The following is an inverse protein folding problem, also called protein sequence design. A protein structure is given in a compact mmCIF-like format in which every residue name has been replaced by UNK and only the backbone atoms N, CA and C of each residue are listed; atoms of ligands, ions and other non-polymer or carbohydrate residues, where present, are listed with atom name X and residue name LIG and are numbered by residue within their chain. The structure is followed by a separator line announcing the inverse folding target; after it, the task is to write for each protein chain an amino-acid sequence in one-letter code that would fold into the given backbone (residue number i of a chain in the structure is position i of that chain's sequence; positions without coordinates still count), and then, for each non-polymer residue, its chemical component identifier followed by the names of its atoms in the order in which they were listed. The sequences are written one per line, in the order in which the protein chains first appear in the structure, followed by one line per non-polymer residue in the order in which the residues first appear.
data_IF_951435250494
#
_entry.id   IF_951435250494
#
_cell.length_a   1.000
_cell.length_b   1.000
_cell.length_c   1.000
_cell.angle_alpha   90.00
_cell.angle_beta   90.00
_cell.angle_gamma   90.00
#
_symmetry.space_group_name_H-M   'P 1'
#
loop_
_entity.id
_entity.type
_entity.pdbx_description
1 polymer ?
#
# COMPACT_ATOMS: atom_id res chain seq x y z
N UNK A 1 21.05 -3.27 13.92
CA UNK A 1 19.25 -3.33 13.24
C UNK A 1 18.56 -2.73 13.93
N UNK A 2 18.08 -1.44 13.46
CA UNK A 2 17.21 -0.46 14.32
C UNK A 2 15.96 -0.80 14.14
N UNK A 3 14.89 -1.01 15.23
CA UNK A 3 13.49 -1.03 15.05
C UNK A 3 12.61 -0.17 14.62
N UNK A 4 13.10 0.96 14.40
CA UNK A 4 12.62 2.04 13.62
C UNK A 4 12.35 1.43 12.01
N UNK A 5 12.78 0.93 11.05
CA UNK A 5 12.40 0.45 10.02
C UNK A 5 11.03 -0.71 9.80
N UNK A 6 10.32 -1.37 11.14
CA UNK A 6 9.88 -2.12 11.00
C UNK A 6 8.86 -1.81 12.11
N UNK A 7 8.20 -0.35 12.50
CA UNK A 7 7.25 -0.14 13.61
C UNK A 7 6.76 1.03 12.85
N UNK A 8 5.69 0.79 12.52
CA UNK A 8 5.14 1.92 11.52
C UNK A 8 3.41 2.30 12.25
N UNK A 9 3.13 3.91 12.79
CA UNK A 9 4.24 5.09 12.65
C UNK A 9 5.05 4.85 13.47
N UNK A 10 6.08 5.60 13.34
CA UNK A 10 7.37 5.28 14.55
C UNK A 10 6.56 6.62 15.71
N UNK A 11 5.62 7.55 15.59
CA UNK A 11 4.73 8.18 16.32
C UNK A 11 4.39 7.43 17.43
N UNK A 12 3.94 5.90 17.24
CA UNK A 12 2.60 5.13 18.16
C UNK A 12 4.34 4.59 19.30
N UNK A 13 5.34 4.40 18.87
CA UNK A 13 6.50 4.44 20.24
C UNK A 13 6.12 5.81 21.34
N UNK A 14 5.13 5.24 21.60
CA UNK A 14 4.54 6.19 23.06
C UNK A 14 2.81 6.01 23.39
N UNK A 15 2.14 5.06 22.54
CA UNK A 15 0.62 4.85 22.53
C UNK A 15 0.93 3.24 23.23
N UNK A 16 -0.17 2.67 23.78
CA UNK A 16 -0.61 1.74 24.25
C UNK A 16 -0.07 0.45 23.62
N UNK A 17 -0.01 0.38 21.99
CA UNK A 17 -0.03 -0.59 20.81
C UNK A 17 1.27 -0.61 19.82
N UNK A 18 1.65 -1.76 19.31
CA UNK A 18 2.78 -1.72 18.63
C UNK A 18 1.97 -2.29 17.82
N UNK A 19 2.74 -2.38 16.51
CA UNK A 19 2.78 -3.36 15.31
C UNK A 19 3.90 -3.39 14.52
N UNK A 20 4.03 -5.15 14.32
CA UNK A 20 5.27 -5.52 13.88
C UNK A 20 4.79 -5.86 11.80
N UNK A 21 5.23 -5.44 11.76
CA UNK A 21 5.40 -5.66 9.58
C UNK A 21 6.04 -7.32 9.89
N UNK A 22 4.88 -8.04 8.92
CA UNK A 22 5.22 -9.55 8.96
C UNK A 22 5.20 -10.25 7.36
N UNK A 23 4.49 -8.94 6.93
CA UNK A 23 4.95 -9.34 5.32
C UNK A 23 5.33 -7.80 4.65
N UNK A 24 6.21 -7.86 3.37
CA UNK A 24 5.92 -6.15 3.03
C UNK A 24 5.84 -6.72 1.06
N UNK A 25 5.13 -5.50 0.58
CA UNK A 25 5.03 -6.07 -1.08
C UNK A 25 5.56 -4.82 -1.49
N UNK A 26 6.76 -4.81 -2.28
CA UNK A 26 7.28 -3.65 -2.92
C UNK A 26 7.29 -3.57 -3.88
N UNK A 27 6.76 -2.58 -4.40
CA UNK A 27 6.91 -1.77 -5.72
C UNK A 27 8.07 -0.74 -6.36
N UNK A 28 9.10 -1.39 -6.97
CA UNK A 28 10.50 -0.72 -6.82
C UNK A 28 10.00 0.14 -8.06
N UNK A 29 10.63 1.91 -8.07
CA UNK A 29 10.85 2.65 -9.22
C UNK A 29 9.73 3.30 -9.60
N UNK A 30 8.51 3.02 -8.83
CA UNK A 30 6.72 3.87 -9.23
C UNK A 30 7.23 5.77 -9.73
N UNK A 31 6.83 5.89 -10.69
CA UNK A 31 7.12 6.98 -10.99
C UNK A 31 5.85 7.65 -11.21
N UNK A 32 5.66 9.02 -10.97
CA UNK A 32 3.73 9.66 -11.85
C UNK A 32 4.34 9.36 -13.17
N UNK A 33 3.57 9.07 -13.75
CA UNK A 33 3.22 8.83 -15.72
C UNK A 33 2.21 8.09 -15.97
N UNK A 34 1.73 8.00 -17.05
CA UNK A 34 0.80 7.44 -17.74
C UNK A 34 1.11 6.06 -17.55
N UNK A 35 0.03 5.45 -17.47
CA UNK A 35 -0.21 3.90 -17.65
C UNK A 35 -1.34 3.06 -17.86
N UNK A 36 -1.28 1.81 -18.75
CA UNK A 36 -2.80 1.16 -18.51
C UNK A 36 -3.23 1.17 -16.93
N UNK A 37 -4.30 1.50 -16.91
CA UNK A 37 -4.93 0.87 -15.58
C UNK A 37 -4.82 -0.73 -15.38
N UNK A 38 -5.09 -1.35 -14.15
CA UNK A 38 -4.74 -2.67 -13.77
C UNK A 38 -6.21 -3.38 -14.09
N UNK A 39 -5.70 -4.72 -13.80
CA UNK A 39 -6.89 -5.64 -15.03
C UNK A 39 -8.15 -5.98 -13.54
N UNK A 40 -7.32 -5.95 -12.63
CA UNK A 40 -8.46 -6.19 -10.78
C UNK A 40 -9.28 -5.25 -10.78
N UNK A 41 -9.23 -4.15 -11.53
CA UNK A 41 -10.41 -2.70 -11.53
C UNK A 41 -11.48 -2.83 -12.52
N UNK A 42 -12.72 -3.59 -11.97
CA UNK A 42 -13.88 -3.94 -12.51
C UNK A 42 -13.98 -3.09 -13.88
N UNK A 43 -14.08 -1.28 -13.39
CA UNK A 43 -14.01 -0.51 -14.91
C UNK A 43 -13.27 -0.08 -15.51
N UNK A 44 -11.82 -0.89 -15.39
CA UNK A 44 -10.58 -0.24 -16.36
C UNK A 44 -10.77 -1.52 -17.79
N UNK A 45 -11.35 -2.07 -17.78
CA UNK A 45 -11.28 -2.58 -19.23
C UNK A 45 -12.23 -1.85 -20.24
N UNK A 46 -11.58 -1.35 -21.36
CA UNK A 46 -12.46 -0.69 -22.27
C UNK A 46 -12.28 -1.20 -23.69
N UNK A 47 -13.22 -0.95 -24.60
CA UNK A 47 -13.34 -1.32 -25.96
C UNK A 47 -12.94 0.03 -27.25
N UNK A 48 -13.09 1.17 -26.41
CA UNK A 48 -12.97 2.08 -27.34
C UNK A 48 -12.68 3.51 -26.61
N UNK A 49 -12.45 4.80 -26.98
CA UNK A 49 -12.12 5.79 -25.92
C UNK A 49 -12.87 6.48 -25.02
N UNK A 50 -14.18 6.10 -25.88
CA UNK A 50 -15.64 6.67 -25.45
C UNK A 50 -15.57 6.29 -23.79
N UNK A 51 -15.21 5.12 -23.46
CA UNK A 51 -15.48 4.29 -22.29
C UNK A 51 -14.49 4.53 -21.37
N UNK A 52 -13.67 5.33 -21.64
CA UNK A 52 -12.67 6.28 -20.57
C UNK A 52 -13.48 7.27 -20.53
N UNK A 53 -14.26 7.86 -19.38
CA UNK A 53 -14.09 9.17 -19.32
C UNK A 53 -13.20 10.23 -18.86
N UNK A 54 -12.90 11.06 -19.11
CA UNK A 54 -11.75 11.95 -18.92
C UNK A 54 -11.84 12.26 -17.56
N UNK A 55 -10.44 12.55 -16.51
CA UNK A 55 -10.74 13.12 -15.44
C UNK A 55 -11.35 12.63 -14.18
N UNK A 56 -11.73 11.59 -14.66
CA UNK A 56 -12.80 10.44 -13.70
C UNK A 56 -12.04 9.98 -13.20
N UNK A 57 -11.81 9.48 -11.52
CA UNK A 57 -11.13 8.75 -10.73
C UNK A 57 -12.11 7.56 -10.27
N UNK A 58 -11.90 6.80 -10.95
CA UNK A 58 -12.66 5.35 -9.96
C UNK A 58 -12.42 5.76 -8.36
N UNK A 59 -13.20 5.42 -7.66
CA UNK A 59 -12.85 4.71 -6.27
C UNK A 59 -12.04 3.97 -5.67
N UNK A 60 -12.01 2.69 -6.88
CA UNK A 60 -11.24 1.35 -6.99
C UNK A 60 -10.12 1.64 -7.95
N UNK A 61 -10.00 2.50 -8.67
CA UNK A 61 -8.49 2.85 -9.49
C UNK A 61 -7.64 3.04 -9.11
N UNK A 62 -6.52 3.55 -9.58
CA UNK A 62 -5.03 3.73 -9.11
C UNK A 62 -4.66 5.21 -9.65
N UNK A 63 -5.83 5.75 -9.94
CA UNK A 63 -5.27 7.18 -10.74
C UNK A 63 -6.39 8.07 -11.49
N UNK A 64 -6.18 9.29 -12.05
CA UNK A 64 -6.93 9.74 -12.78
C UNK A 64 -6.91 9.28 -14.17
N UNK A 65 -8.07 9.00 -14.95
CA UNK A 65 -8.11 8.81 -16.57
C UNK A 65 -8.37 9.49 -17.13
N UNK A 66 -6.90 9.78 -18.43
CA UNK A 66 -6.45 10.58 -19.39
C UNK A 66 -7.71 10.44 -20.21
N UNK A 67 -8.40 9.08 -20.47
CA UNK A 67 -9.47 9.36 -21.74
C UNK A 67 -9.43 8.31 -22.44
N UNK A 68 -8.00 7.64 -23.02
CA UNK A 68 -7.45 6.75 -24.16
C UNK A 68 -7.78 5.58 -23.19
N UNK A 69 -8.15 4.81 -24.08
CA UNK A 69 -8.39 3.00 -24.07
C UNK A 69 -6.92 2.52 -25.24
N UNK A 70 -5.91 1.32 -23.96
CA UNK A 70 -4.96 1.40 -24.17
C UNK A 70 -4.24 0.24 -24.60
N UNK A 71 -3.78 -0.55 -25.02
CA UNK A 71 -3.45 -1.91 -24.74
C UNK A 71 -3.04 -2.31 -23.55
N UNK A 72 -2.75 -3.68 -22.84
CA UNK A 72 -2.00 -3.55 -21.76
C UNK A 72 -0.62 -4.48 -22.06
N UNK A 73 0.08 -4.02 -21.95
CA UNK A 73 1.89 -4.66 -21.90
C UNK A 73 1.19 -6.40 -21.59
N UNK A 74 1.85 -7.13 -22.64
CA UNK A 74 1.84 -8.60 -22.27
C UNK A 74 0.44 -9.37 -22.30
N UNK A 75 -0.64 -8.58 -22.92
CA UNK A 75 -1.82 -9.24 -23.53
C UNK A 75 -2.52 -9.15 -24.47
N UNK A 76 -3.66 -9.47 -24.51
CA UNK A 76 -4.68 -9.01 -25.70
C UNK A 76 -6.31 -8.11 -24.91
N UNK A 77 -5.84 -8.04 -24.17
CA UNK A 77 -6.85 -6.78 -23.37
C UNK A 77 -7.03 -5.47 -23.27
N UNK A 78 -7.51 -4.29 -23.86
CA UNK A 78 -7.14 -3.25 -23.14
C UNK A 78 -7.99 -2.53 -22.05
N UNK A 79 -7.02 -1.65 -21.74
CA UNK A 79 -7.62 -0.57 -20.42
C UNK A 79 -7.62 0.57 -20.64
N UNK A 80 -8.01 1.24 -19.62
CA UNK A 80 -8.07 2.60 -19.62
C UNK A 80 -7.02 3.53 -19.51
N UNK A 81 -5.74 4.39 -19.92
CA UNK A 81 -4.74 4.79 -19.55
C UNK A 81 -5.00 5.58 -18.17
N UNK A 82 -4.61 5.57 -17.26
CA UNK A 82 -4.43 6.66 -16.40
C UNK A 82 -3.08 7.20 -15.53
N UNK A 83 -3.23 8.43 -15.51
CA UNK A 83 -2.33 9.36 -14.39
C UNK A 83 -2.16 8.65 -13.46
N UNK A 84 -1.28 7.56 -12.95
CA UNK A 84 -0.72 7.16 -11.31
C UNK A 84 0.87 7.02 -11.30
N UNK A 85 0.98 6.39 -10.17
CA UNK A 85 2.13 6.11 -10.16
C UNK A 85 2.67 4.67 -10.59
N UNK A 86 3.31 4.63 -11.72
CA UNK A 86 3.36 3.44 -12.65
C UNK A 86 4.59 3.16 -12.70
N UNK A 87 4.77 1.43 -12.55
CA UNK A 87 3.90 0.47 -12.91
C UNK A 87 2.68 0.32 -12.11
N UNK A 88 1.50 0.30 -12.22
CA UNK A 88 0.70 -0.15 -11.31
C UNK A 88 0.39 -1.62 -10.63
N UNK A 89 0.60 -2.40 -11.49
CA UNK A 89 0.35 -3.85 -11.54
C UNK A 89 1.75 -4.33 -12.19
N UNK A 90 3.59 -3.74 -12.31
CA UNK A 90 4.10 -4.47 -12.72
C UNK A 90 5.25 -5.05 -11.45
N UNK A 91 4.89 -5.85 -10.89
CA UNK A 91 6.33 -6.66 -10.31
C UNK A 91 6.16 -6.23 -8.52
N UNK A 92 5.70 -6.10 -8.33
CA UNK A 92 5.54 -6.27 -6.75
C UNK A 92 6.36 -7.36 -6.17
N UNK A 93 7.59 -7.38 -5.80
CA UNK A 93 8.15 -8.38 -4.74
C UNK A 93 7.75 -8.25 -3.38
N UNK A 94 6.72 -9.71 -3.39
CA UNK A 94 6.43 -10.15 -1.95
C UNK A 94 7.59 -10.55 -1.06
N UNK A 95 8.05 -9.80 -0.22
CA UNK A 95 8.93 -10.37 0.82
C UNK A 95 8.31 -11.08 2.20
N UNK A 96 8.07 -11.98 2.74
CA UNK A 96 8.23 -12.61 3.80
C UNK A 96 9.06 -12.68 4.64
N UNK A 97 8.68 -11.44 5.80
CA UNK A 97 9.29 -11.14 7.42
C UNK A 97 9.12 -11.79 8.55
N UNK A 98 7.82 -13.15 8.06
CA UNK A 98 7.05 -13.59 9.49
C UNK A 98 8.25 -14.21 10.74
N UNK A 99 9.36 -15.09 9.05
CA UNK A 99 10.37 -15.82 10.15
C UNK A 99 11.10 -14.59 11.13
N UNK A 100 11.72 -13.40 10.13
CA UNK A 100 12.71 -12.26 11.05
C UNK A 100 11.41 -12.18 12.68
N UNK A 101 10.30 -11.54 12.40
CA UNK A 101 9.14 -11.18 13.28
C UNK A 101 9.29 -11.94 14.28
N UNK A 102 9.14 -13.83 13.70
CA UNK A 102 8.88 -14.35 15.25
C UNK A 102 9.88 -14.47 16.18
N UNK A 103 11.22 -13.34 15.66
CA UNK A 103 12.39 -13.76 16.49
C UNK A 103 12.44 -12.67 17.27
N UNK A 104 12.04 -11.87 17.16
CA UNK A 104 11.56 -10.20 17.82
C UNK A 104 11.39 -10.64 18.81
N UNK A 105 11.85 -9.49 20.20
CA UNK A 105 11.17 -9.64 21.49
C UNK A 105 10.71 -8.44 21.98
N UNK A 106 9.49 -8.71 22.37
CA UNK A 106 8.89 -6.93 22.87
C UNK A 106 8.70 -6.94 24.33
N UNK A 107 9.23 -5.81 24.86
CA UNK A 107 9.63 -5.68 25.85
C UNK A 107 8.49 -4.94 26.55
N UNK A 108 7.39 -5.06 27.13
CA UNK A 108 6.05 -4.09 27.48
C UNK A 108 6.15 -3.98 28.62
N UNK A 109 6.29 -2.73 29.38
CA UNK A 109 6.69 -1.91 30.61
C UNK A 109 5.83 -1.30 31.02
N UNK A 110 5.07 -1.62 31.60
CA UNK A 110 3.56 -1.25 32.24
C UNK A 110 3.99 -0.88 33.71
N UNK A 111 3.20 0.36 33.73
CA UNK A 111 3.87 1.35 35.00
C UNK A 111 1.86 1.90 35.66
N UNK A 112 1.51 1.09 36.77
CA UNK A 112 0.26 1.87 37.45
C UNK A 112 0.58 2.38 38.24
N UNK A 113 -0.84 3.56 38.43
CA UNK A 113 -0.92 4.63 39.39
C UNK A 113 -2.05 4.20 40.17
N UNK A 114 -2.18 4.41 41.59
CA UNK A 114 -3.39 4.59 42.36
C UNK A 114 -3.40 5.73 42.90
N UNK A 115 -4.25 6.96 42.76
CA UNK A 115 -3.62 8.12 43.01
C UNK A 115 -4.25 8.10 44.36
N UNK A 116 -5.62 7.25 44.98
CA UNK A 116 -6.01 7.38 46.18
C UNK A 116 -5.14 6.79 47.16
N UNK A 117 -4.17 6.07 47.06
CA UNK A 117 -3.39 5.51 48.07
C UNK A 117 -2.11 6.24 47.76
N UNK A 118 -1.61 6.94 46.83
CA UNK A 118 -0.67 7.36 46.56
C UNK A 118 0.54 6.32 46.30
N UNK A 119 0.15 5.48 45.58
CA UNK A 119 1.42 3.73 45.14
C UNK A 119 1.21 3.72 43.65
N UNK A 120 2.23 3.44 43.27
CA UNK A 120 2.86 3.18 41.87
C UNK A 120 3.16 1.94 41.83
N UNK A 121 3.51 1.07 40.58
CA UNK A 121 3.97 0.01 40.55
C UNK A 121 4.62 0.05 38.82
#
# INVERSE_FOLDING_TARGET
MQCEQWCEPPTQCGGSTFSILTRVDVSPAQAMETCPEGRAVANATCSSDQDCVPRDTDTSGHGQRTGRCVSQAGGTGKSCEVLAWCPVDGGSISESLAEMASQFTVLIKNNIHFPRFGFSK
#
